data_IF_170780684478
#
_entry.id   IF_170780684478
#
_cell.length_a   1.000
_cell.length_b   1.000
_cell.length_c   1.000
_cell.angle_alpha   90.00
_cell.angle_beta   90.00
_cell.angle_gamma   90.00
#
_symmetry.space_group_name_H-M   'P 1'
#
loop_
_entity.id
_entity.type
_entity.pdbx_description
1 polymer ?
#
# COMPACT_ATOMS: atom_id res chain seq x y z
N UNK A 1 23.71 37.72 -5.40
CA UNK A 1 23.41 37.56 -6.03
C UNK A 1 21.30 37.11 -5.96
N UNK A 2 20.57 37.11 -6.10
CA UNK A 2 19.67 36.78 -4.93
C UNK A 2 18.48 36.41 -6.21
N UNK A 3 18.07 35.19 -6.52
CA UNK A 3 16.74 34.68 -6.68
C UNK A 3 15.98 33.74 -5.71
N UNK A 4 14.77 34.53 -5.38
CA UNK A 4 13.55 34.12 -4.86
C UNK A 4 12.92 32.60 -5.67
N UNK A 5 12.75 32.03 -4.94
CA UNK A 5 10.85 31.80 -4.42
C UNK A 5 10.04 31.64 -5.89
N UNK A 6 9.16 30.53 -6.50
CA UNK A 6 8.56 30.37 -6.32
C UNK A 6 8.19 28.96 -7.61
N UNK A 7 7.72 28.18 -6.60
CA UNK A 7 7.05 26.50 -7.30
C UNK A 7 5.65 26.40 -6.51
N UNK A 8 4.46 26.84 -7.13
CA UNK A 8 3.30 26.94 -6.40
C UNK A 8 2.68 25.42 -7.00
N UNK A 9 2.46 24.54 -5.93
CA UNK A 9 1.48 23.26 -5.91
C UNK A 9 0.40 23.36 -7.34
N UNK A 10 -0.33 22.32 -7.73
CA UNK A 10 -1.40 22.76 -8.58
C UNK A 10 -1.62 21.08 -9.39
N UNK A 11 -1.05 20.02 -8.05
CA UNK A 11 -1.67 18.78 -8.88
C UNK A 11 -3.14 18.78 -8.15
N UNK A 12 -4.32 18.78 -8.95
CA UNK A 12 -5.46 18.21 -9.04
C UNK A 12 -5.34 17.23 -9.40
N UNK A 13 -5.74 15.98 -8.52
CA UNK A 13 -6.09 14.42 -9.26
C UNK A 13 -7.17 14.65 -8.92
N UNK A 14 -8.10 14.20 -9.78
CA UNK A 14 -9.41 13.76 -10.54
C UNK A 14 -9.75 12.19 -9.99
N UNK A 15 -10.58 11.79 -9.33
CA UNK A 15 -10.68 10.21 -9.05
C UNK A 15 -11.73 10.14 -10.77
N UNK A 16 -11.47 9.34 -11.48
CA UNK A 16 -11.80 8.75 -12.60
C UNK A 16 -12.67 7.36 -11.73
N UNK A 17 -13.95 7.80 -11.34
CA UNK A 17 -15.30 7.00 -11.33
C UNK A 17 -15.88 6.31 -12.41
N UNK A 18 -15.10 4.92 -12.74
CA UNK A 18 -16.23 4.22 -13.73
C UNK A 18 -17.12 3.15 -13.23
N UNK A 19 -18.23 3.61 -12.89
CA UNK A 19 -18.91 2.48 -12.04
C UNK A 19 -20.43 2.61 -13.14
N UNK A 20 -20.94 1.83 -14.01
CA UNK A 20 -21.87 1.59 -14.65
C UNK A 20 -23.20 2.33 -14.20
N UNK A 21 -23.25 3.22 -15.03
CA UNK A 21 -24.94 3.82 -15.62
C UNK A 21 -25.93 2.66 -16.40
N UNK A 22 -26.03 1.57 -16.78
CA UNK A 22 -27.00 1.24 -18.07
C UNK A 22 -28.23 1.86 -17.98
N UNK A 23 -28.80 1.79 -18.87
CA UNK A 23 -30.83 2.24 -18.80
C UNK A 23 -30.59 3.57 -19.18
N UNK A 24 -32.48 4.11 -20.27
CA UNK A 24 -32.14 3.35 -21.09
C UNK A 24 -33.33 4.32 -21.97
N UNK A 25 -33.16 4.04 -23.32
CA UNK A 25 -34.36 4.40 -24.36
C UNK A 25 -35.71 5.67 -23.63
N UNK A 26 -35.65 6.19 -24.84
CA UNK A 26 -36.68 6.45 -25.17
C UNK A 26 -36.53 7.80 -26.61
N UNK A 27 -37.49 8.34 -27.54
CA UNK A 27 -37.00 8.85 -28.59
C UNK A 27 -37.56 10.17 -28.80
N UNK A 28 -37.46 10.88 -30.08
CA UNK A 28 -38.17 11.97 -30.61
C UNK A 28 -39.15 12.41 -30.41
N UNK A 29 -39.24 13.80 -30.31
CA UNK A 29 -40.18 14.46 -31.51
C UNK A 29 -39.75 16.06 -31.43
N UNK A 30 -40.11 16.81 -32.67
CA UNK A 30 -39.97 17.77 -33.21
C UNK A 30 -40.79 19.06 -33.27
N UNK A 31 -40.28 20.14 -33.54
CA UNK A 31 -41.08 21.26 -33.94
C UNK A 31 -42.04 22.01 -33.59
N UNK A 32 -42.27 23.22 -33.80
CA UNK A 32 -43.52 24.23 -34.23
C UNK A 32 -44.24 24.93 -32.81
N UNK A 33 -44.46 26.15 -33.39
CA UNK A 33 -44.79 27.12 -32.70
C UNK A 33 -46.46 27.22 -32.88
N UNK A 34 -46.76 28.13 -32.58
CA UNK A 34 -48.05 28.99 -32.99
C UNK A 34 -49.16 29.36 -31.69
N UNK A 35 -49.81 31.14 -31.82
CA UNK A 35 -50.36 31.33 -30.77
C UNK A 35 -51.72 30.87 -31.35
N UNK A 36 -52.57 31.03 -29.91
CA UNK A 36 -54.10 31.69 -29.96
C UNK A 36 -54.40 31.92 -28.47
N UNK A 37 -55.32 33.04 -28.24
CA UNK A 37 -55.91 33.58 -26.96
C UNK A 37 -57.39 32.92 -26.46
N UNK A 38 -57.06 33.28 -25.02
CA UNK A 38 -57.41 33.00 -23.37
C UNK A 38 -58.93 32.45 -22.84
N UNK A 39 -59.24 31.22 -22.82
CA UNK A 39 -60.44 31.10 -22.19
C UNK A 39 -60.06 30.83 -20.56
N UNK A 40 -61.27 31.98 -20.20
CA UNK A 40 -61.45 31.79 -18.76
C UNK A 40 -62.14 30.34 -18.18
N UNK A 41 -61.11 29.81 -17.15
CA UNK A 41 -61.56 28.78 -16.74
C UNK A 41 -61.98 29.40 -15.40
N UNK A 42 -63.26 28.76 -14.44
CA UNK A 42 -63.59 29.14 -13.83
C UNK A 42 -62.90 29.03 -12.57
N UNK A 43 -62.39 30.14 -11.63
CA UNK A 43 -61.71 30.12 -10.24
C UNK A 43 -62.55 29.16 -9.37
N UNK A 44 -61.99 27.65 -9.22
CA UNK A 44 -62.60 27.18 -7.83
C UNK A 44 -62.23 27.95 -6.26
N UNK A 45 -62.83 28.59 -6.23
CA UNK A 45 -63.15 28.98 -5.19
C UNK A 45 -62.79 28.37 -3.61
N UNK A 46 -61.43 28.56 -3.25
CA UNK A 46 -60.91 27.88 -2.24
C UNK A 46 -61.33 28.12 -0.85
N UNK A 47 -62.37 28.57 -0.27
CA UNK A 47 -62.30 29.29 0.83
C UNK A 47 -63.91 28.87 1.36
N UNK A 48 -64.26 27.27 0.79
CA UNK A 48 -65.41 27.16 1.26
C UNK A 48 -65.20 25.74 2.48
N UNK A 49 -65.44 25.72 3.53
CA UNK A 49 -65.26 25.25 4.85
C UNK A 49 -65.06 23.99 4.69
N UNK A 50 -64.02 22.76 5.82
CA UNK A 50 -63.60 21.94 5.77
C UNK A 50 -64.13 20.50 6.30
N UNK A 51 -65.83 20.73 6.13
CA UNK A 51 -66.75 19.80 6.42
C UNK A 51 -67.11 18.52 5.69
N UNK A 52 -67.24 19.22 4.81
CA UNK A 52 -68.21 18.68 3.23
C UNK A 52 -67.13 17.47 2.68
N UNK A 53 -65.66 17.31 2.32
CA UNK A 53 -65.30 16.53 1.89
C UNK A 53 -64.97 15.03 1.83
N UNK A 54 -66.41 14.29 1.92
CA UNK A 54 -66.92 13.00 2.59
C UNK A 54 -67.04 12.03 1.32
N UNK A 55 -67.61 13.03 -0.24
CA UNK A 55 -67.70 12.03 -1.20
C UNK A 55 -67.07 11.99 -2.62
N UNK A 56 -65.40 11.99 -1.81
CA UNK A 56 -64.64 11.84 -3.11
C UNK A 56 -63.49 11.54 -2.46
N UNK A 57 -63.48 10.24 -2.55
CA UNK A 57 -62.30 9.25 -2.35
C UNK A 57 -62.26 8.87 -3.44
N UNK A 58 -61.73 9.67 -4.36
CA UNK A 58 -60.98 9.12 -5.53
C UNK A 58 -60.58 7.90 -4.83
N UNK A 59 -60.12 6.44 -6.06
CA UNK A 59 -59.81 5.46 -5.56
C UNK A 59 -58.07 5.88 -5.43
N UNK A 60 -57.73 6.92 -6.23
CA UNK A 60 -56.04 6.87 -5.51
C UNK A 60 -56.15 7.29 -3.81
N UNK A 61 -57.09 7.73 -3.67
CA UNK A 61 -57.05 8.60 -2.00
C UNK A 61 -57.16 7.19 -1.14
N UNK A 62 -58.13 5.85 -1.88
CA UNK A 62 -57.71 4.93 -0.86
C UNK A 62 -56.61 4.16 -1.45
N UNK A 63 -55.98 4.02 -2.50
CA UNK A 63 -54.66 3.78 -2.25
C UNK A 63 -53.78 4.24 -1.49
N UNK A 64 -53.48 5.95 -1.40
CA UNK A 64 -52.78 6.47 -0.75
C UNK A 64 -53.11 6.20 0.70
N UNK A 65 -54.24 6.04 1.37
CA UNK A 65 -54.54 5.19 2.47
C UNK A 65 -53.97 4.07 2.98
N UNK A 66 -54.32 3.16 2.17
CA UNK A 66 -53.62 2.03 2.41
C UNK A 66 -52.36 1.72 2.23
N UNK A 67 -51.39 3.00 1.19
CA UNK A 67 -50.17 2.86 1.64
C UNK A 67 -49.92 3.79 2.68
N UNK A 68 -50.40 4.29 3.26
CA UNK A 68 -49.77 4.94 4.49
C UNK A 68 -50.38 4.35 5.78
N UNK A 69 -51.46 3.20 5.55
CA UNK A 69 -51.90 2.36 6.65
C UNK A 69 -50.85 1.05 6.48
N UNK A 70 -50.23 0.90 5.36
CA UNK A 70 -49.13 -0.39 5.29
C UNK A 70 -48.12 0.24 5.67
N UNK A 71 -47.74 1.47 5.66
CA UNK A 71 -46.47 1.90 6.47
C UNK A 71 -46.20 1.68 7.73
N UNK A 72 -47.49 2.48 8.13
CA UNK A 72 -47.62 2.77 9.85
C UNK A 72 -47.62 1.70 10.51
N UNK A 73 -48.33 0.79 9.95
CA UNK A 73 -48.52 -1.08 10.18
C UNK A 73 -46.69 -1.26 10.21
N UNK A 74 -46.07 -1.58 9.23
CA UNK A 74 -44.84 -2.31 8.89
C UNK A 74 -44.28 -1.23 10.12
N UNK A 75 -44.28 -0.14 10.50
CA UNK A 75 -42.97 0.49 10.99
C UNK A 75 -43.69 0.01 12.68
N UNK A 76 -45.07 0.01 12.82
CA UNK A 76 -45.54 -0.55 14.35
C UNK A 76 -45.00 -1.85 13.86
N UNK A 77 -45.19 -3.10 13.42
CA UNK A 77 -44.43 -4.30 13.25
C UNK A 77 -43.25 -4.12 13.44
N UNK A 78 -41.98 -3.61 12.69
CA UNK A 78 -40.68 -2.73 12.73
C UNK A 78 -40.29 -2.03 14.46
N UNK A 79 -41.33 -1.86 15.13
CA UNK A 79 -41.07 -1.37 16.54
C UNK A 79 -41.34 -2.24 17.30
N UNK A 80 -41.77 -3.13 17.34
CA UNK A 80 -42.25 -4.26 18.21
C UNK A 80 -41.08 -4.80 18.55
N UNK A 81 -40.46 -5.45 19.74
CA UNK A 81 -39.53 -5.22 20.49
C UNK A 81 -38.75 -6.49 19.94
N UNK A 82 -39.36 -7.48 19.48
CA UNK A 82 -39.26 -8.72 18.30
C UNK A 82 -38.49 -8.03 17.42
N UNK A 83 -38.54 -7.08 16.46
CA UNK A 83 -38.01 -6.63 15.56
C UNK A 83 -36.81 -5.84 15.67
N UNK A 84 -36.54 -4.81 16.52
CA UNK A 84 -35.85 -4.22 17.32
C UNK A 84 -34.75 -5.04 17.72
N UNK A 85 -35.33 -6.54 18.73
CA UNK A 85 -33.84 -7.51 18.96
C UNK A 85 -33.55 -8.06 17.67
N UNK A 86 -33.76 -9.04 16.42
CA UNK A 86 -33.51 -8.93 15.33
C UNK A 86 -32.83 -8.12 14.43
N UNK A 87 -33.07 -6.43 14.67
CA UNK A 87 -32.11 -5.84 13.81
C UNK A 87 -30.89 -5.66 14.71
N UNK A 88 -30.72 -5.66 16.39
CA UNK A 88 -29.53 -5.54 17.12
C UNK A 88 -28.61 -6.98 17.23
N UNK A 89 -29.61 -8.18 16.67
CA UNK A 89 -28.22 -9.41 16.28
C UNK A 89 -27.64 -9.09 14.92
N UNK A 90 -28.44 -8.78 14.00
CA UNK A 90 -27.83 -8.43 12.42
C UNK A 90 -27.18 -7.38 12.79
N UNK A 91 -26.85 -5.65 13.45
CA UNK A 91 -25.77 -5.03 13.49
C UNK A 91 -25.13 -5.63 14.36
N UNK A 92 -25.20 -6.68 15.69
CA UNK A 92 -24.18 -6.93 16.20
C UNK A 92 -23.63 -8.14 15.18
N UNK A 93 -23.81 -8.73 14.18
CA UNK A 93 -23.20 -9.83 13.15
C UNK A 93 -22.85 -9.30 12.17
N UNK A 94 -23.23 -8.08 11.79
CA UNK A 94 -22.81 -7.31 10.67
C UNK A 94 -21.36 -6.36 11.25
N UNK A 95 -21.27 -5.83 12.20
CA UNK A 95 -20.48 -5.35 13.19
C UNK A 95 -19.03 -6.34 12.98
N UNK A 96 -19.64 -7.59 13.55
CA UNK A 96 -18.40 -8.43 13.82
C UNK A 96 -18.03 -9.15 12.29
N UNK A 97 -18.44 -9.09 11.12
CA UNK A 97 -17.94 -9.40 9.98
C UNK A 97 -17.27 -8.01 9.61
N UNK A 98 -17.48 -7.00 9.89
CA UNK A 98 -16.41 -5.65 10.02
C UNK A 98 -15.41 -5.75 10.58
N UNK A 99 -15.19 -5.75 11.57
CA UNK A 99 -14.04 -6.14 12.22
C UNK A 99 -13.34 -7.60 11.90
N UNK A 100 -14.02 -8.67 11.41
CA UNK A 100 -13.26 -9.80 11.06
C UNK A 100 -12.42 -9.30 9.49
N UNK A 101 -13.35 -8.39 8.69
CA UNK A 101 -12.60 -8.11 7.77
C UNK A 101 -11.11 -6.89 7.96
N UNK A 102 -11.73 -6.38 8.48
CA UNK A 102 -10.82 -5.33 8.70
C UNK A 102 -9.21 -5.72 9.57
N UNK A 103 -9.42 -6.69 10.40
CA UNK A 103 -8.36 -7.88 11.32
C UNK A 103 -7.79 -8.06 9.81
N UNK A 104 -8.47 -8.73 9.21
CA UNK A 104 -7.76 -9.56 7.83
C UNK A 104 -7.08 -8.32 7.34
N UNK A 105 -7.51 -7.62 6.73
CA UNK A 105 -6.63 -6.42 6.05
C UNK A 105 -5.60 -6.00 6.67
N UNK A 106 -5.84 -5.31 7.67
CA UNK A 106 -4.50 -4.91 8.88
C UNK A 106 -3.27 -6.34 9.06
N UNK A 107 -3.42 -7.45 9.04
CA UNK A 107 -2.68 -8.53 9.27
C UNK A 107 -2.21 -8.43 7.68
N UNK A 108 -2.86 -8.48 6.66
CA UNK A 108 -2.14 -8.63 5.31
C UNK A 108 -1.30 -7.31 5.22
N UNK A 109 -1.69 -6.13 5.35
CA UNK A 109 -1.52 -4.63 5.23
C UNK A 109 0.77 -5.14 5.80
N UNK A 110 0.38 -5.15 7.61
CA UNK A 110 1.30 -5.35 8.15
C UNK A 110 2.50 -6.26 7.49
N UNK A 111 1.85 -7.78 7.50
CA UNK A 111 2.73 -8.24 6.24
C UNK A 111 3.80 -8.18 4.98
N UNK A 112 2.58 -7.22 4.43
CA UNK A 112 3.50 -6.28 2.99
C UNK A 112 4.18 -5.22 3.90
N UNK A 113 4.16 -4.40 4.52
CA UNK A 113 4.58 -3.43 5.83
C UNK A 113 6.55 -4.45 5.82
N UNK A 114 6.25 -5.64 6.47
CA UNK A 114 7.24 -6.19 6.35
C UNK A 114 8.32 -6.64 5.69
N UNK A 115 7.53 -7.28 4.46
CA UNK A 115 7.98 -7.41 2.76
C UNK A 115 8.93 -5.88 2.62
N UNK A 116 8.19 -5.09 2.32
CA UNK A 116 8.36 -3.71 2.03
C UNK A 116 9.06 -2.66 2.46
N UNK A 117 9.90 -3.26 4.01
CA UNK A 117 10.87 -2.89 5.02
C UNK A 117 11.88 -3.27 4.52
N UNK A 118 11.95 -4.90 4.37
CA UNK A 118 13.23 -5.95 3.82
C UNK A 118 13.74 -5.39 2.68
N UNK A 119 12.81 -4.91 1.47
CA UNK A 119 13.05 -4.91 0.36
C UNK A 119 13.93 -3.38 0.10
N UNK A 120 13.32 -2.60 0.93
CA UNK A 120 13.70 -1.38 0.99
C UNK A 120 15.37 -1.45 1.87
N UNK A 121 15.02 -2.42 2.77
CA UNK A 121 16.83 -2.28 3.53
C UNK A 121 18.18 -3.13 2.80
N UNK A 122 17.72 -4.09 1.74
CA UNK A 122 18.50 -4.82 1.44
C UNK A 122 18.84 -3.55 -0.18
N UNK A 123 17.94 -2.85 -0.72
CA UNK A 123 18.22 -2.09 -1.76
C UNK A 123 19.33 -0.90 -1.08
N UNK A 124 18.55 -0.43 0.33
CA UNK A 124 19.82 0.06 0.97
C UNK A 124 21.61 0.00 0.53
N UNK A 125 21.15 -1.02 1.59
CA UNK A 125 22.68 -1.94 1.44
C UNK A 125 23.50 -2.18 0.22
N UNK A 126 22.34 -2.29 -0.94
CA UNK A 126 23.00 -2.66 -2.15
C UNK A 126 23.44 -1.23 -2.56
N UNK A 127 23.12 -0.36 -2.66
CA UNK A 127 23.30 1.03 -3.02
C UNK A 127 24.79 1.86 -2.15
N UNK A 128 24.61 1.52 -0.95
CA UNK A 128 25.60 1.84 -0.19
C UNK A 128 27.00 0.76 -0.75
N UNK A 129 26.38 -0.06 -1.15
CA UNK A 129 28.31 -0.85 -1.35
C UNK A 129 28.64 -0.57 -2.95
N UNK A 130 27.51 -0.12 -3.54
CA UNK A 130 28.05 0.42 -5.06
C UNK A 130 29.05 1.77 -4.95
N UNK A 131 28.14 2.66 -3.81
CA UNK A 131 28.94 4.01 -3.62
C UNK A 131 30.74 3.84 -3.06
N UNK A 132 30.60 2.30 -1.72
CA UNK A 132 31.63 1.80 -1.39
C UNK A 132 32.93 1.77 -2.53
N UNK A 133 32.36 1.12 -3.19
CA UNK A 133 33.00 0.39 -4.76
C UNK A 133 33.43 1.59 -5.81
N UNK A 134 32.74 2.37 -5.77
CA UNK A 134 33.13 4.05 -6.45
C UNK A 134 33.73 4.48 -5.75
N UNK A 135 34.25 4.75 -4.65
CA UNK A 135 35.20 5.72 -4.42
C UNK A 135 36.08 4.92 -4.27
N UNK A 136 37.31 5.69 -4.59
CA UNK A 136 38.51 5.27 -4.73
C UNK A 136 39.35 4.49 -3.80
N UNK A 137 39.73 2.96 -3.97
CA UNK A 137 40.62 2.46 -2.41
C UNK A 137 41.59 3.59 -2.11
N UNK A 138 41.07 3.52 -0.46
CA UNK A 138 42.48 4.81 0.00
C UNK A 138 43.67 4.18 -0.57
N UNK A 139 44.51 4.73 -1.12
CA UNK A 139 45.97 4.52 -2.16
C UNK A 139 46.12 3.08 -1.94
N UNK A 140 45.89 2.15 -2.05
CA UNK A 140 46.69 1.16 -2.19
C UNK A 140 48.06 1.00 -2.92
N UNK A 141 49.21 1.69 -2.99
CA UNK A 141 50.04 1.49 -3.77
C UNK A 141 50.42 0.47 -4.48
N UNK A 142 49.90 0.09 -5.52
CA UNK A 142 49.87 -1.04 -6.31
C UNK A 142 51.02 -0.41 -7.20
N UNK A 143 52.27 -0.35 -6.51
CA UNK A 143 53.31 -0.93 -6.97
C UNK A 143 53.97 -2.05 -7.58
N UNK A 144 52.99 -2.43 -8.74
CA UNK A 144 53.51 -3.40 -9.71
C UNK A 144 54.71 -2.13 -10.34
N UNK A 145 55.99 -3.22 -9.97
CA UNK A 145 57.38 -3.29 -9.67
C UNK A 145 57.31 -3.50 -11.64
N UNK A 146 57.13 -2.85 -12.78
CA UNK A 146 57.20 -3.46 -13.99
C UNK A 146 58.32 -4.79 -13.95
N UNK A 147 57.94 -6.10 -14.20
CA UNK A 147 59.08 -6.61 -14.65
C UNK A 147 59.67 -6.36 -15.82
N UNK A 148 60.91 -6.17 -15.42
CA UNK A 148 61.73 -5.70 -16.78
C UNK A 148 62.20 -6.41 -17.75
N UNK A 149 61.49 -6.62 -18.43
CA UNK A 149 62.08 -6.95 -19.86
C UNK A 149 62.29 -5.59 -21.15
N UNK A 150 62.56 -4.77 -20.78
CA UNK A 150 63.32 -4.10 -21.61
C UNK A 150 62.64 -3.87 -23.06
N UNK A 151 62.11 -2.60 -23.02
CA UNK A 151 62.71 -1.36 -24.19
C UNK A 151 63.20 -0.48 -23.70
N UNK A 152 64.15 0.50 -24.62
CA UNK A 152 64.78 1.37 -24.73
C UNK A 152 64.67 2.21 -23.34
N UNK A 153 65.73 3.04 -22.46
CA UNK A 153 65.29 4.00 -21.34
C UNK A 153 64.62 5.16 -21.94
N UNK A 154 63.00 5.09 -21.72
CA UNK A 154 62.42 6.47 -22.30
C UNK A 154 62.66 7.78 -21.42
N UNK A 155 63.90 8.74 -21.79
CA UNK A 155 63.63 9.71 -21.09
C UNK A 155 62.77 10.88 -21.41
N UNK A 156 62.23 10.59 -20.27
CA UNK A 156 60.81 11.51 -20.01
C UNK A 156 61.47 13.14 -19.92
N UNK A 157 61.48 14.15 -20.31
CA UNK A 157 61.46 15.15 -19.88
C UNK A 157 60.09 15.64 -18.98
N UNK A 158 60.92 15.82 -17.78
CA UNK A 158 59.78 16.41 -16.61
C UNK A 158 58.79 17.55 -17.54
N UNK A 159 57.48 16.84 -17.22
CA UNK A 159 56.64 17.93 -18.14
C UNK A 159 56.25 18.81 -17.10
N UNK A 160 56.89 20.36 -17.40
CA UNK A 160 56.86 21.64 -17.06
C UNK A 160 55.56 21.98 -17.34
N UNK A 161 54.31 22.62 -16.61
CA UNK A 161 53.31 23.00 -17.01
C UNK A 161 53.52 24.49 -17.16
N UNK A 162 52.57 24.92 -18.25
CA UNK A 162 52.33 26.17 -18.61
C UNK A 162 51.51 26.47 -17.41
N UNK A 163 51.83 28.03 -16.70
CA UNK A 163 51.00 28.61 -15.83
C UNK A 163 49.63 28.39 -16.22
N UNK A 164 49.19 28.89 -17.41
CA UNK A 164 47.79 28.70 -17.79
C UNK A 164 47.18 27.00 -17.97
N UNK A 165 48.16 25.95 -17.59
CA UNK A 165 47.62 24.82 -17.47
C UNK A 165 47.58 24.58 -15.89
N UNK A 166 48.37 24.76 -15.01
CA UNK A 166 48.25 24.61 -13.99
C UNK A 166 47.04 25.23 -13.25
N UNK A 167 46.63 26.77 -13.71
CA UNK A 167 45.35 27.18 -13.14
C UNK A 167 44.02 26.36 -13.65
N UNK A 168 44.15 25.63 -14.80
CA UNK A 168 43.35 24.98 -15.54
C UNK A 168 42.70 23.52 -14.81
N UNK A 169 44.20 23.08 -14.43
CA UNK A 169 44.36 21.25 -13.67
C UNK A 169 43.90 22.11 -12.05
N UNK A 170 44.31 22.85 -11.27
CA UNK A 170 43.60 23.31 -10.18
C UNK A 170 42.15 23.91 -10.77
N UNK A 171 41.34 24.29 -11.42
CA UNK A 171 40.03 24.68 -11.58
C UNK A 171 39.67 23.59 -11.50
N UNK A 172 40.09 22.91 -13.18
CA UNK A 172 39.01 21.14 -12.55
C UNK A 172 39.58 20.21 -11.26
N UNK A 173 40.21 20.10 -11.20
CA UNK A 173 40.34 19.63 -9.52
C UNK A 173 39.64 20.31 -8.29
N UNK A 174 39.45 21.04 -8.30
CA UNK A 174 38.04 22.35 -7.58
C UNK A 174 36.89 21.58 -7.85
N UNK A 175 36.36 21.64 -8.62
CA UNK A 175 35.68 21.75 -9.33
C UNK A 175 34.91 19.89 -9.72
N UNK A 176 35.83 19.15 -9.65
CA UNK A 176 36.00 17.81 -9.33
C UNK A 176 35.42 17.03 -8.11
N UNK A 177 36.13 17.94 -6.98
CA UNK A 177 36.02 17.74 -5.59
C UNK A 177 34.49 18.57 -5.49
N UNK A 178 34.29 19.60 -5.77
CA UNK A 178 32.62 19.92 -5.57
C UNK A 178 31.80 19.05 -5.85
N UNK A 179 31.59 18.56 -7.19
CA UNK A 179 30.51 17.89 -7.10
C UNK A 179 31.14 16.28 -6.86
N UNK A 180 32.07 15.72 -6.54
CA UNK A 180 32.04 14.90 -5.71
C UNK A 180 31.35 15.01 -4.17
N UNK A 181 32.00 16.24 -3.88
CA UNK A 181 31.08 16.53 -1.92
C UNK A 181 29.57 16.81 -2.26
N UNK A 182 29.15 17.34 -3.31
CA UNK A 182 27.94 17.68 -3.41
C UNK A 182 26.94 16.20 -3.78
N UNK A 183 27.44 15.31 -4.33
CA UNK A 183 26.69 14.15 -4.94
C UNK A 183 26.93 13.19 -3.80
N UNK A 184 27.57 13.27 -3.02
CA UNK A 184 28.16 12.83 -1.98
C UNK A 184 27.29 12.96 -0.55
N UNK A 185 27.03 14.40 -0.69
CA UNK A 185 25.77 14.83 0.28
C UNK A 185 24.72 14.68 -0.14
N UNK A 186 24.26 14.71 -1.17
CA UNK A 186 23.00 13.92 -1.86
C UNK A 186 22.78 12.65 -1.47
N UNK A 187 23.85 11.74 -1.69
CA UNK A 187 23.73 10.49 -0.80
C UNK A 187 23.41 10.08 0.31
N UNK A 188 24.51 10.81 1.29
CA UNK A 188 23.98 11.08 2.14
C UNK A 188 22.68 11.27 2.98
N UNK A 189 22.05 12.04 2.59
CA UNK A 189 20.96 12.52 2.92
C UNK A 189 19.80 11.73 2.67
N UNK A 190 20.03 11.36 1.05
CA UNK A 190 19.22 10.12 0.33
C UNK A 190 19.16 8.96 1.44
N UNK A 191 20.37 8.00 2.08
CA UNK A 191 20.16 7.07 2.78
C UNK A 191 20.02 7.39 4.10
N UNK A 192 20.14 8.70 4.67
CA UNK A 192 19.42 8.98 6.43
C UNK A 192 17.97 9.09 6.01
N UNK A 193 17.34 9.57 4.91
CA UNK A 193 15.76 9.34 4.49
C UNK A 193 15.18 8.34 4.68
N UNK A 194 16.03 6.98 3.79
CA UNK A 194 15.92 5.80 3.59
C UNK A 194 15.71 5.00 4.63
N UNK A 195 17.27 4.86 5.49
CA UNK A 195 17.18 4.88 6.94
C UNK A 195 15.73 4.72 7.94
N UNK A 196 15.35 6.31 8.16
CA UNK A 196 14.47 6.61 8.63
C UNK A 196 12.73 5.92 8.13
N UNK A 197 13.12 6.07 6.69
CA UNK A 197 11.39 5.41 6.54
C UNK A 197 11.55 3.96 6.56
N UNK A 198 12.15 3.26 6.66
CA UNK A 198 13.09 1.69 6.79
C UNK A 198 12.34 1.64 8.40
N UNK A 199 12.77 2.43 8.98
CA UNK A 199 12.72 2.72 10.94
C UNK A 199 10.84 2.79 11.49
N UNK A 200 10.45 3.47 10.24
CA UNK A 200 9.45 4.16 10.18
C UNK A 200 8.00 2.93 10.31
N UNK A 201 8.72 2.26 8.89
CA UNK A 201 8.11 1.27 8.35
C UNK A 201 7.58 -0.13 9.42
N UNK A 202 9.22 -0.39 10.17
CA UNK A 202 9.90 -1.23 11.06
C UNK A 202 8.84 -0.90 12.93
N UNK A 203 8.56 0.03 13.26
CA UNK A 203 7.75 0.93 14.11
C UNK A 203 6.21 0.59 13.50
N UNK A 204 5.64 0.90 12.52
CA UNK A 204 4.48 0.62 12.49
C UNK A 204 4.10 -0.91 11.98
N UNK A 205 4.85 -2.03 11.52
CA UNK A 205 5.11 -3.35 12.04
C UNK A 205 4.54 -3.86 13.63
N UNK A 206 5.60 -3.41 14.09
CA UNK A 206 5.53 -3.65 15.55
C UNK A 206 4.27 -3.23 16.36
N UNK A 207 4.11 -2.00 15.94
CA UNK A 207 2.70 -1.60 16.58
C UNK A 207 1.37 -2.21 15.99
N UNK A 208 1.66 -2.62 14.98
CA UNK A 208 0.46 -3.45 14.37
C UNK A 208 0.51 -4.93 15.03
N UNK A 209 1.74 -5.17 15.15
CA UNK A 209 1.99 -6.64 15.62
C UNK A 209 1.36 -6.73 17.40
N UNK A 210 1.66 -5.52 18.00
CA UNK A 210 1.78 -5.78 19.20
C UNK A 210 0.15 -5.28 19.43
N UNK A 211 -0.66 -4.81 18.59
CA UNK A 211 -1.84 -4.25 18.47
C UNK A 211 -3.06 -5.89 18.41
N UNK A 212 -2.93 -6.36 17.54
CA UNK A 212 -3.12 -7.95 17.37
C UNK A 212 -2.69 -8.68 18.23
N UNK A 213 -1.92 -8.56 19.01
CA UNK A 213 -1.23 -9.59 19.99
C UNK A 213 -2.31 -9.15 21.36
N UNK A 214 -2.32 -7.91 21.44
CA UNK A 214 -3.39 -7.22 22.89
C UNK A 214 -4.90 -8.12 22.04
N UNK A 215 -5.55 -7.98 21.05
CA UNK A 215 -6.75 -8.59 20.56
C UNK A 215 -6.84 -9.61 20.35
N UNK A 216 -5.91 -10.30 20.67
CA UNK A 216 -5.88 -11.70 20.53
C UNK A 216 -5.44 -12.23 22.37
N UNK A 217 -5.00 -11.83 22.92
CA UNK A 217 -5.07 -11.85 24.40
C UNK A 217 -6.55 -11.27 25.18
N UNK A 218 -7.07 -10.22 24.90
CA UNK A 218 -8.20 -9.96 25.26
C UNK A 218 -9.16 -11.01 24.27
N UNK A 219 -9.52 -11.75 23.24
CA UNK A 219 -10.09 -12.99 22.92
C UNK A 219 -10.17 -14.17 23.76
N UNK A 220 -8.71 -14.30 24.22
CA UNK A 220 -8.67 -15.34 25.40
C UNK A 220 -8.86 -15.08 26.63
N UNK A 221 -9.38 -13.98 27.12
CA UNK A 221 -9.57 -13.15 28.12
C UNK A 221 -11.34 -13.70 27.97
N UNK A 222 -12.11 -13.24 27.38
CA UNK A 222 -13.26 -13.64 27.14
C UNK A 222 -13.65 -15.04 26.78
N UNK A 223 -13.08 -16.13 26.26
CA UNK A 223 -12.93 -17.25 26.07
C UNK A 223 -13.56 -18.29 27.43
N UNK A 224 -12.45 -17.91 28.29
CA UNK A 224 -12.44 -18.09 29.67
C UNK A 224 -13.36 -17.99 30.40
N UNK A 225 -13.94 -16.88 30.45
CA UNK A 225 -14.87 -16.29 31.18
C UNK A 225 -16.43 -16.63 31.08
N UNK A 226 -16.82 -17.78 30.25
CA UNK A 226 -18.26 -18.95 29.92
C UNK A 226 -17.97 -19.57 30.76
N UNK A 227 -18.61 -19.41 31.85
CA UNK A 227 -18.87 -20.51 32.36
C UNK A 227 -19.81 -21.77 31.37
N UNK A 228 -19.59 -23.18 31.51
CA UNK A 228 -19.71 -23.84 30.93
C UNK A 228 -21.77 -24.08 31.24
N UNK A 229 -22.50 -24.50 30.52
CA UNK A 229 -23.41 -24.75 30.52
C UNK A 229 -23.59 -26.50 30.59
N UNK A 230 -23.70 -26.92 31.88
CA UNK A 230 -23.63 -28.40 32.67
C UNK A 230 -23.63 -28.83 31.60
N UNK A 231 -23.13 -30.55 31.93
CA UNK A 231 -22.71 -31.80 30.86
C UNK A 231 -23.98 -32.38 31.17
N UNK A 232 -25.11 -32.09 29.72
CA UNK A 232 -26.53 -33.22 29.88
C UNK A 232 -25.49 -34.82 29.49
N UNK A 233 -25.21 -35.69 31.03
CA UNK A 233 -25.52 -36.69 30.39
C UNK A 233 -26.49 -37.47 29.36
N UNK A 234 -25.83 -38.33 28.31
CA UNK A 234 -26.88 -39.62 27.60
C UNK A 234 -25.83 -40.38 27.23
N UNK A 235 -25.40 -41.69 27.36
CA UNK A 235 -25.03 -42.24 27.04
C UNK A 235 -25.42 -42.99 25.32
N UNK A 236 -24.55 -43.12 24.79
CA UNK A 236 -24.17 -44.01 24.02
C UNK A 236 -22.90 -44.50 23.71
N UNK A 237 -22.24 -45.96 23.96
CA UNK A 237 -21.37 -46.71 23.87
C UNK A 237 -21.20 -46.83 22.26
N UNK A 238 -20.05 -47.12 21.75
CA UNK A 238 -19.22 -47.72 20.72
C UNK A 238 -18.02 -47.17 20.13
N UNK A 239 -16.84 -48.33 19.97
CA UNK A 239 -15.82 -48.40 19.08
C UNK A 239 -14.49 -47.64 19.47
N UNK A 240 -13.57 -47.47 20.16
CA UNK A 240 -12.19 -48.09 20.04
C UNK A 240 -11.92 -47.67 18.47
N UNK A 241 -10.82 -46.83 18.29
CA UNK A 241 -10.01 -47.29 17.58
C UNK A 241 -8.95 -46.11 17.62
N UNK A 242 -7.36 -46.18 18.58
CA UNK A 242 -6.50 -45.04 18.34
C UNK A 242 -5.93 -44.90 16.89
N UNK A 243 -5.28 -44.06 16.91
CA UNK A 243 -3.64 -44.23 16.53
C UNK A 243 -2.82 -43.20 17.33
N UNK A 244 -2.12 -43.72 17.48
CA UNK A 244 -0.88 -42.69 18.17
C UNK A 244 -0.24 -41.64 17.17
N UNK A 245 -0.01 -40.21 17.97
CA UNK A 245 0.47 -39.05 17.77
C UNK A 245 2.01 -39.66 17.60
N UNK A 246 2.56 -40.15 16.63
CA UNK A 246 4.28 -40.15 16.63
C UNK A 246 5.06 -38.95 16.90
N UNK A 247 5.23 -38.44 18.03
CA UNK A 247 6.28 -37.86 18.72
C UNK A 247 7.59 -37.60 17.26
N UNK A 248 7.51 -36.80 16.47
CA UNK A 248 8.62 -35.92 15.33
C UNK A 248 8.70 -35.17 16.60
N UNK A 249 9.82 -35.11 17.60
CA UNK A 249 11.18 -34.09 18.17
C UNK A 249 12.05 -34.60 16.71
N UNK A 250 12.01 -33.23 16.00
CA UNK A 250 13.11 -32.62 15.32
C UNK A 250 14.03 -32.00 16.01
N UNK A 251 14.80 -33.01 17.01
CA UNK A 251 16.14 -32.48 17.24
C UNK A 251 16.80 -31.70 16.68
N UNK A 252 16.82 -29.84 16.36
CA UNK A 252 17.59 -29.07 15.77
C UNK A 252 18.98 -29.18 16.49
N UNK A 253 19.72 -29.63 15.81
CA UNK A 253 21.35 -29.82 16.26
C UNK A 253 21.72 -28.62 16.25
N UNK A 254 21.72 -27.56 17.73
CA UNK A 254 22.26 -25.98 18.14
C UNK A 254 23.57 -27.04 18.68
N UNK A 255 24.45 -26.69 17.56
CA UNK A 255 25.97 -26.75 18.06
C UNK A 255 26.38 -25.19 18.20
N UNK A 256 27.15 -24.61 19.11
CA UNK A 256 27.64 -23.63 19.63
C UNK A 256 28.81 -23.31 18.89
N UNK A 257 28.82 -22.65 17.59
CA UNK A 257 30.31 -22.27 17.18
C UNK A 257 30.52 -20.84 17.35
N UNK A 258 31.84 -20.93 18.59
CA UNK A 258 32.41 -19.75 18.96
C UNK A 258 33.21 -19.02 17.64
N UNK A 259 33.41 -17.85 17.60
CA UNK A 259 34.49 -16.93 16.80
C UNK A 259 35.68 -17.45 16.53
N UNK A 260 36.02 -17.80 15.29
CA UNK A 260 37.48 -17.41 14.81
C UNK A 260 37.35 -16.98 13.58
N UNK A 261 37.86 -15.68 13.43
CA UNK A 261 38.73 -14.91 12.32
C UNK A 261 39.26 -15.67 11.09
N UNK A 262 38.98 -15.33 10.18
CA UNK A 262 40.15 -15.41 9.30
C UNK A 262 40.66 -16.27 8.24
N UNK A 263 40.45 -15.83 7.02
CA UNK A 263 41.08 -15.88 5.61
C UNK A 263 40.72 -17.46 4.69
N UNK A 264 40.41 -16.60 3.47
CA UNK A 264 40.76 -17.13 2.24
C UNK A 264 40.70 -18.24 1.82
N UNK A 265 39.99 -18.88 1.03
CA UNK A 265 40.90 -19.21 -0.45
C UNK A 265 39.56 -19.74 -1.42
N UNK A 266 39.53 -19.41 -2.67
CA UNK A 266 38.37 -20.28 -3.63
C UNK A 266 38.28 -21.44 -3.71
N UNK A 267 37.27 -22.45 -4.34
CA UNK A 267 37.20 -22.92 -5.19
C UNK A 267 35.89 -23.16 -6.10
N UNK A 268 36.01 -23.34 -7.15
CA UNK A 268 34.82 -23.29 -8.16
C UNK A 268 34.13 -24.83 -7.64
N UNK A 269 32.55 -24.61 -7.45
CA UNK A 269 31.59 -25.79 -8.25
C UNK A 269 30.23 -25.13 -8.34
N UNK A 270 30.21 -24.91 -10.28
CA UNK A 270 28.99 -25.19 -10.47
C UNK A 270 27.76 -26.26 -10.01
N UNK A 271 26.47 -25.93 -10.10
CA UNK A 271 25.23 -26.22 -9.64
C UNK A 271 24.51 -25.35 -9.89
N UNK A 272 24.10 -25.31 -11.39
CA UNK A 272 22.87 -25.11 -12.00
C UNK A 272 21.48 -25.73 -10.58
N UNK A 273 20.55 -24.77 -10.32
CA UNK A 273 19.25 -24.73 -10.26
C UNK A 273 18.36 -23.76 -11.05
N UNK A 274 17.99 -24.71 -11.96
CA UNK A 274 16.95 -24.73 -13.83
C UNK A 274 15.19 -23.61 -12.60
N UNK A 275 15.25 -22.60 -12.60
CA UNK A 275 13.87 -22.14 -11.79
C UNK A 275 13.08 -20.97 -13.22
N UNK A 276 12.57 -21.46 -13.85
CA UNK A 276 11.56 -20.98 -14.65
C UNK A 276 10.45 -20.14 -13.86
N UNK A 277 10.66 -18.69 -13.69
CA UNK A 277 9.56 -17.93 -13.88
C UNK A 277 9.19 -16.91 -14.73
N UNK A 278 8.35 -17.38 -15.31
CA UNK A 278 7.76 -16.32 -16.41
C UNK A 278 8.16 -14.89 -16.71
N UNK A 279 8.40 -14.75 -17.81
CA UNK A 279 7.91 -13.75 -18.52
C UNK A 279 7.15 -12.34 -17.57
N UNK A 280 7.52 -11.44 -17.32
CA UNK A 280 6.84 -10.36 -17.20
C UNK A 280 7.29 -8.80 -18.56
N UNK A 281 6.64 -8.76 -19.38
CA UNK A 281 6.60 -7.84 -20.41
C UNK A 281 7.21 -6.17 -19.59
N UNK A 282 8.27 -6.35 -19.62
CA UNK A 282 9.20 -5.33 -19.00
C UNK A 282 8.60 -3.83 -20.13
N UNK A 283 7.74 -3.68 -19.85
CA UNK A 283 7.48 -1.97 -20.58
C UNK A 283 8.67 -1.46 -20.68
N UNK A 284 9.45 -1.32 -22.03
CA UNK A 284 10.46 -0.77 -22.26
C UNK A 284 10.13 1.12 -22.64
N UNK A 285 9.66 2.03 -21.58
CA UNK A 285 9.58 2.92 -21.86
C UNK A 285 10.65 3.93 -22.81
N UNK A 286 10.73 4.43 -23.89
CA UNK A 286 11.90 5.15 -24.44
C UNK A 286 12.15 6.06 -23.79
N UNK A 287 13.45 6.38 -23.33
CA UNK A 287 13.87 7.15 -22.88
C UNK A 287 14.69 8.35 -24.45
N UNK A 288 13.57 9.06 -25.22
CA UNK A 288 14.01 9.28 -26.55
C UNK A 288 14.13 10.89 -25.77
N UNK A 289 14.06 11.38 -25.27
CA UNK A 289 14.75 12.96 -24.35
C UNK A 289 16.17 13.06 -24.36
N UNK A 290 16.77 12.84 -25.19
CA UNK A 290 18.28 13.60 -25.16
C UNK A 290 18.47 13.82 -26.64
N UNK A 291 17.69 14.67 -27.25
CA UNK A 291 17.78 15.52 -28.60
C UNK A 291 18.91 16.85 -28.26
N UNK A 292 20.21 16.61 -28.11
CA UNK A 292 20.93 17.33 -28.68
C UNK A 292 20.61 18.89 -29.55
N UNK A 293 20.34 19.94 -29.30
CA UNK A 293 20.39 21.01 -29.87
C UNK A 293 21.53 21.80 -30.36
N UNK A 294 21.83 21.84 -31.27
CA UNK A 294 23.32 21.93 -32.02
C UNK A 294 23.18 23.89 -32.13
#
# INVERSE_FOLDING_TARGET
MSTDEQNQALSKDEPIDTDAIMQDNQPTQATVAAAAAPKKRPRLDLTVEPRERKRGKSMFGLLVGTLNKAKTEDEARNASEAAKKRQLIDKRLQDKLRKETDTVRRAEEAKKDKHIANRKEEETQLKNSIHRLRLPPPSQKLTLEPTRSHPPPLYYLPVVLTSSQEVFIAKRKVEATETSKKEWSTFLSERDAAINEIKEIRQRVVEEEARKQAEREAAKADEITKPDPAPTSEQTESSKLEPSPSEAKMDLDESPVEERQGSVTKQDSSRSDESERKDDPTTIQADDDDAVEY
#
